data_IF_051700832405
#
_entry.id   IF_051700832405
#
_cell.length_a   1.000
_cell.length_b   1.000
_cell.length_c   1.000
_cell.angle_alpha   90.00
_cell.angle_beta   90.00
_cell.angle_gamma   90.00
#
_symmetry.space_group_name_H-M   'P 1'
#
loop_
_entity.id
_entity.type
_entity.pdbx_description
1 polymer ?
#
# COMPACT_ATOMS: atom_id res chain seq x y z
N UNK A 1 3.37 -34.04 46.80
CA UNK A 1 4.65 -33.43 46.49
C UNK A 1 5.03 -33.66 44.95
N UNK A 2 4.50 -33.21 44.07
CA UNK A 2 4.36 -33.00 42.66
C UNK A 2 5.21 -31.52 42.48
N UNK A 3 6.67 -31.91 41.47
CA UNK A 3 7.21 -30.20 40.70
C UNK A 3 6.70 -30.68 39.40
N UNK A 4 5.90 -29.51 39.61
CA UNK A 4 5.54 -28.51 37.86
C UNK A 4 6.77 -28.31 37.13
N UNK A 5 7.01 -28.95 36.03
CA UNK A 5 7.08 -28.62 34.77
C UNK A 5 6.83 -27.76 33.84
N UNK A 6 6.89 -26.28 33.95
CA UNK A 6 6.22 -25.86 32.75
C UNK A 6 6.66 -25.75 31.45
N UNK A 7 6.48 -26.50 30.25
CA UNK A 7 7.05 -26.14 28.72
C UNK A 7 6.74 -24.46 28.66
N UNK A 8 7.79 -23.55 28.17
CA UNK A 8 7.96 -22.62 27.94
C UNK A 8 7.64 -22.60 26.32
N UNK A 9 6.35 -21.91 25.87
CA UNK A 9 6.06 -21.67 24.67
C UNK A 9 6.91 -20.73 24.01
N UNK A 10 8.00 -20.64 23.06
CA UNK A 10 8.32 -20.16 22.48
C UNK A 10 7.55 -19.88 20.79
N UNK A 11 6.93 -18.90 21.59
CA UNK A 11 5.58 -18.22 20.29
C UNK A 11 6.71 -17.49 19.24
N UNK A 12 7.72 -18.36 18.10
CA UNK A 12 8.20 -17.68 17.17
C UNK A 12 7.15 -17.07 16.20
N UNK A 13 6.34 -16.11 16.28
CA UNK A 13 5.58 -15.42 15.83
C UNK A 13 6.28 -14.49 14.19
N UNK A 14 6.55 -15.88 13.22
CA UNK A 14 6.78 -15.59 11.93
C UNK A 14 5.15 -14.51 11.42
N UNK A 15 5.10 -13.84 11.17
CA UNK A 15 4.27 -12.66 10.69
C UNK A 15 4.08 -13.76 9.79
N UNK A 16 3.26 -14.29 9.28
CA UNK A 16 2.54 -14.77 7.81
C UNK A 16 2.54 -13.49 6.80
N UNK A 17 3.51 -14.08 5.71
CA UNK A 17 3.92 -13.60 4.75
C UNK A 17 2.26 -13.71 3.93
N UNK A 18 1.86 -12.43 3.88
CA UNK A 18 0.45 -11.77 2.94
C UNK A 18 0.85 -12.88 1.60
N UNK A 19 0.09 -13.33 1.24
CA UNK A 19 -0.36 -13.85 -0.28
C UNK A 19 -0.67 -12.96 -1.18
N UNK A 20 -0.61 -11.75 -0.77
CA UNK A 20 -1.06 -10.40 -1.24
C UNK A 20 0.25 -10.52 -2.60
N UNK A 21 0.01 -10.66 -3.65
CA UNK A 21 0.27 -10.42 -5.07
C UNK A 21 1.00 -8.91 -5.23
N UNK A 22 2.11 -8.39 -5.18
CA UNK A 22 1.81 -7.23 -5.60
C UNK A 22 2.00 -7.02 -7.39
N UNK A 23 1.35 -5.63 -8.05
CA UNK A 23 1.31 -5.79 -9.33
C UNK A 23 1.87 -4.17 -9.60
N UNK A 24 2.34 -4.87 -11.04
CA UNK A 24 3.72 -3.50 -11.99
C UNK A 24 2.60 -3.41 -13.10
N UNK A 25 2.57 -2.37 -13.78
CA UNK A 25 1.77 -2.38 -14.79
C UNK A 25 2.91 -2.11 -15.93
N UNK A 26 2.71 -2.01 -17.05
CA UNK A 26 3.66 -1.71 -18.45
C UNK A 26 2.92 -0.42 -18.25
N UNK A 27 1.72 0.31 -18.06
CA UNK A 27 1.62 1.44 -18.57
C UNK A 27 1.25 2.46 -17.03
N UNK A 28 0.95 4.02 -17.08
CA UNK A 28 0.26 4.39 -15.89
C UNK A 28 -0.73 4.06 -16.15
N UNK A 29 -1.50 4.19 -14.40
CA UNK A 29 -3.13 3.77 -14.05
C UNK A 29 -3.73 2.38 -14.14
N UNK A 30 -2.25 1.66 -14.28
CA UNK A 30 -2.69 0.35 -14.02
C UNK A 30 -3.39 -0.26 -15.31
N UNK A 31 -2.52 0.24 -16.25
CA UNK A 31 -2.93 -0.46 -17.69
C UNK A 31 -1.73 -0.96 -18.47
N UNK A 32 -2.14 -1.75 -19.75
CA UNK A 32 -1.27 -2.94 -20.22
C UNK A 32 -0.71 -4.08 -19.47
N UNK A 33 0.57 -5.08 -19.62
CA UNK A 33 0.53 -6.37 -19.01
C UNK A 33 0.80 -5.98 -18.05
N UNK A 34 0.04 -6.68 -17.33
CA UNK A 34 0.05 -6.82 -15.83
C UNK A 34 1.28 -8.25 -15.08
N UNK A 35 2.13 -7.68 -14.67
CA UNK A 35 3.40 -8.33 -13.96
C UNK A 35 2.95 -8.36 -11.93
N UNK A 36 2.73 -9.38 -12.01
CA UNK A 36 2.81 -10.07 -10.38
C UNK A 36 3.97 -10.99 -9.66
N UNK A 37 4.71 -10.31 -8.82
CA UNK A 37 5.65 -10.66 -8.21
C UNK A 37 5.37 -10.57 -5.98
N UNK A 38 6.14 -11.45 -5.85
CA UNK A 38 5.96 -12.23 -4.31
C UNK A 38 7.30 -12.31 -4.02
N UNK A 39 8.24 -12.29 -4.71
CA UNK A 39 9.60 -12.22 -4.14
C UNK A 39 10.36 -11.42 -4.85
N UNK A 40 11.79 -10.98 -4.64
CA UNK A 40 12.73 -10.14 -5.29
C UNK A 40 12.60 -10.56 -6.87
N UNK A 41 12.87 -9.72 -7.86
CA UNK A 41 13.21 -8.89 -8.77
C UNK A 41 14.02 -8.57 -9.35
N UNK A 42 15.43 -9.16 -10.00
CA UNK A 42 16.61 -8.34 -10.22
C UNK A 42 16.39 -7.41 -11.55
N UNK A 43 15.37 -8.41 -12.34
CA UNK A 43 15.39 -7.28 -13.86
C UNK A 43 14.10 -7.69 -14.41
N UNK A 44 13.16 -6.62 -14.33
CA UNK A 44 11.69 -6.15 -14.39
C UNK A 44 12.04 -6.74 -15.76
N UNK A 45 12.99 -6.40 -17.13
CA UNK A 45 13.04 -6.13 -18.42
C UNK A 45 12.97 -7.71 -18.95
N UNK A 46 13.40 -8.93 -17.98
CA UNK A 46 13.17 -10.10 -18.59
C UNK A 46 11.14 -10.21 -19.00
N UNK A 47 10.27 -9.85 -18.30
CA UNK A 47 9.31 -9.93 -17.99
C UNK A 47 8.51 -8.85 -18.61
N UNK A 48 8.73 -7.57 -18.60
CA UNK A 48 7.96 -6.01 -19.03
C UNK A 48 8.60 -5.48 -20.16
N UNK A 49 8.16 -4.95 -20.94
CA UNK A 49 9.16 -3.41 -21.63
C UNK A 49 9.72 -2.18 -20.93
N UNK A 50 8.52 -2.51 -19.67
CA UNK A 50 9.25 -0.91 -18.64
C UNK A 50 7.97 -1.14 -17.49
N UNK A 51 8.17 -0.09 -16.17
CA UNK A 51 7.29 0.27 -15.65
C UNK A 51 6.28 1.06 -15.27
N UNK A 52 4.81 1.06 -15.60
CA UNK A 52 4.62 2.62 -16.07
C UNK A 52 3.68 3.05 -14.45
N UNK A 53 2.67 2.09 -13.62
CA UNK A 53 2.23 1.90 -12.63
C UNK A 53 2.67 0.60 -12.09
N UNK A 54 2.54 1.01 -10.27
CA UNK A 54 2.34 -0.11 -9.55
C UNK A 54 1.14 -0.22 -8.37
N UNK A 55 0.97 -1.69 -8.23
CA UNK A 55 0.14 -1.37 -6.88
C UNK A 55 0.41 -2.25 -5.72
N UNK A 56 1.01 -1.82 -4.35
CA UNK A 56 1.92 -2.61 -3.47
C UNK A 56 0.64 -2.80 -2.86
N UNK A 57 0.04 -4.68 -2.63
CA UNK A 57 -1.26 -5.48 -1.44
C UNK A 57 -0.06 -5.61 0.24
N UNK A 58 0.89 -5.83 -0.48
CA UNK A 58 1.64 -6.92 0.52
C UNK A 58 3.55 -6.21 0.58
N UNK A 59 3.49 -5.26 1.80
CA UNK A 59 4.68 -4.43 1.70
C UNK A 59 5.20 -4.19 3.26
N UNK A 60 6.45 -3.77 3.59
CA UNK A 60 6.84 -2.63 2.02
C UNK A 60 7.99 -3.49 1.21
N UNK A 61 8.10 -2.73 0.17
CA UNK A 61 9.29 -3.17 -0.92
C UNK A 61 10.31 -2.09 -0.89
N UNK A 62 11.27 -2.05 -1.80
CA UNK A 62 12.69 -0.88 -1.85
C UNK A 62 12.19 -1.52 -3.61
N UNK A 63 12.46 -0.42 -4.67
CA UNK A 63 12.78 -0.23 -6.09
C UNK A 63 13.76 0.54 -6.41
N UNK A 64 14.71 -0.17 -7.40
CA UNK A 64 15.90 0.28 -8.29
C UNK A 64 15.38 0.47 -9.13
N UNK A 65 16.29 1.80 -9.09
CA UNK A 65 16.78 2.35 -11.09
C UNK A 65 16.97 1.35 -11.96
N UNK A 66 18.14 0.69 -11.42
CA UNK A 66 19.27 -0.17 -11.82
C UNK A 66 18.68 -1.84 -12.14
N UNK A 67 19.20 -2.95 -12.81
CA UNK A 67 19.01 -4.33 -12.64
C UNK A 67 20.14 -4.49 -10.99
N UNK A 68 19.80 -5.50 -10.58
CA UNK A 68 20.52 -5.85 -9.59
C UNK A 68 20.45 -4.93 -8.58
N UNK A 69 19.64 -4.19 -7.95
CA UNK A 69 19.42 -3.57 -6.99
C UNK A 69 20.42 -2.52 -7.01
N UNK A 70 20.62 -1.90 -8.55
CA UNK A 70 22.02 -1.06 -7.75
C UNK A 70 21.12 0.39 -8.57
N UNK A 71 21.42 1.30 -8.26
CA UNK A 71 21.03 3.40 -8.46
C UNK A 71 19.89 4.21 -7.39
N UNK A 72 19.09 4.78 -8.10
CA UNK A 72 18.67 5.38 -7.36
C UNK A 72 17.53 4.45 -6.50
N UNK A 73 16.30 4.71 -4.96
CA UNK A 73 16.18 3.72 -4.27
C UNK A 73 14.46 4.31 -3.58
N UNK A 74 13.82 3.44 -4.02
CA UNK A 74 12.10 3.97 -4.15
C UNK A 74 11.24 3.06 -2.89
N UNK A 75 11.25 3.50 -2.25
CA UNK A 75 10.39 3.18 -0.75
C UNK A 75 9.11 2.63 -1.48
N UNK A 76 8.28 1.70 -1.58
CA UNK A 76 6.99 1.64 -1.94
C UNK A 76 6.40 0.05 -0.94
N UNK A 77 5.68 1.63 -0.38
CA UNK A 77 4.56 1.25 0.65
C UNK A 77 3.67 0.85 0.15
N UNK A 78 2.32 -0.42 1.14
CA UNK A 78 0.91 -0.55 0.91
C UNK A 78 0.42 0.72 0.23
N UNK A 79 -0.13 0.77 -1.04
CA UNK A 79 -0.70 1.86 -1.91
C UNK A 79 -0.45 1.52 -3.43
N UNK A 80 -1.35 2.60 -3.80
CA UNK A 80 -1.53 2.61 -5.28
C UNK A 80 -0.85 3.82 -6.09
N UNK A 81 0.57 3.12 -6.88
CA UNK A 81 0.81 4.31 -8.22
C UNK A 81 0.88 4.23 -9.15
N UNK A 82 -0.19 5.14 -9.46
CA UNK A 82 -0.67 5.47 -11.15
C UNK A 82 0.54 5.79 -11.85
N UNK A 83 1.73 6.50 -11.53
CA UNK A 83 2.98 6.86 -11.80
C UNK A 83 3.77 7.13 -11.74
N UNK A 84 4.98 7.06 -12.56
CA UNK A 84 6.68 7.18 -12.16
C UNK A 84 6.65 8.12 -11.26
N UNK A 85 5.93 9.64 -11.11
CA UNK A 85 6.31 10.68 -10.64
C UNK A 85 5.43 10.72 -8.90
N UNK A 86 4.82 9.49 -8.84
CA UNK A 86 4.17 9.17 -7.44
C UNK A 86 5.22 8.38 -6.58
N UNK A 87 5.87 7.68 -6.80
CA UNK A 87 6.95 6.61 -6.39
C UNK A 87 8.40 7.57 -6.02
N UNK A 88 8.68 8.40 -6.70
CA UNK A 88 9.81 9.82 -6.61
C UNK A 88 10.01 10.40 -5.95
N UNK A 89 10.70 11.12 -5.03
CA UNK A 89 10.98 12.16 -4.90
C UNK A 89 11.77 13.23 -4.63
N UNK A 90 12.69 12.70 -6.05
CA UNK A 90 13.75 13.41 -6.72
C UNK A 90 13.45 13.84 -8.20
N UNK A 91 12.24 13.26 -8.85
CA UNK A 91 12.39 13.06 -10.63
C UNK A 91 13.27 13.07 -11.40
N UNK A 92 14.35 12.63 -10.64
CA UNK A 92 15.92 12.00 -11.43
C UNK A 92 15.88 11.40 -12.17
N UNK A 93 14.91 9.70 -11.67
CA UNK A 93 14.62 8.71 -12.68
C UNK A 93 13.37 8.34 -12.84
N UNK A 94 12.94 8.08 -13.76
CA UNK A 94 11.25 7.73 -13.72
C UNK A 94 11.63 5.90 -14.42
N UNK A 95 12.97 4.95 -14.24
CA UNK A 95 12.66 3.79 -14.63
C UNK A 95 13.06 3.18 -13.38
N UNK A 96 12.32 2.05 -13.36
CA UNK A 96 12.12 0.83 -12.07
C UNK A 96 12.68 -0.28 -12.86
N UNK A 97 14.05 -0.95 -12.31
CA UNK A 97 13.94 -1.70 -12.82
C UNK A 97 14.10 -3.34 -11.87
N UNK A 98 14.68 -3.15 -10.78
CA UNK A 98 14.84 -4.19 -9.58
C UNK A 98 14.29 -3.90 -8.52
N UNK A 99 13.64 -4.87 -7.69
CA UNK A 99 12.73 -4.46 -6.89
C UNK A 99 13.03 -5.95 -5.62
N UNK A 100 13.26 -5.49 -4.77
CA UNK A 100 12.99 -6.82 -3.41
C UNK A 100 12.06 -6.43 -1.99
N UNK A 101 11.71 -7.08 -1.56
CA UNK A 101 10.69 -7.28 -0.17
C UNK A 101 11.98 -6.27 0.82
N UNK A 102 11.03 -5.50 2.05
CA UNK A 102 11.91 -4.92 2.52
C UNK A 102 11.17 -5.76 4.04
N UNK A 103 12.16 -6.47 5.06
CA UNK A 103 11.96 -6.98 6.54
C UNK A 103 12.13 -5.58 7.02
N UNK A 104 10.54 -5.72 8.26
CA UNK A 104 10.22 -4.75 9.35
C UNK A 104 10.57 -5.44 10.27
N UNK A 105 11.06 -4.73 11.58
CA UNK A 105 11.43 -5.11 12.90
C UNK A 105 9.96 -4.34 13.83
N UNK A 106 9.92 -5.20 14.85
CA UNK A 106 9.03 -4.45 15.79
C UNK A 106 9.19 -2.78 16.71
N UNK A 107 10.48 -2.89 16.59
CA UNK A 107 11.19 -2.14 17.58
C UNK A 107 12.38 -1.11 16.60
N UNK A 108 12.67 -0.17 16.81
CA UNK A 108 13.12 0.49 15.54
C UNK A 108 14.51 1.48 16.04
N UNK A 109 15.79 1.28 15.78
CA UNK A 109 16.86 1.96 16.83
C UNK A 109 17.96 1.85 15.27
N UNK A 110 18.17 3.44 15.29
CA UNK A 110 19.19 4.08 14.54
C UNK A 110 20.48 4.56 14.98
N UNK A 111 21.85 4.49 14.65
CA UNK A 111 22.31 5.85 14.85
C UNK A 111 22.79 6.51 13.95
N UNK A 112 23.01 7.50 13.22
CA UNK A 112 23.81 8.53 12.71
C UNK A 112 25.30 9.07 13.07
N UNK A 113 26.51 8.88 12.59
CA UNK A 113 27.35 9.62 12.85
C UNK A 113 28.00 10.93 11.94
N UNK A 114 28.74 11.59 11.69
CA UNK A 114 29.13 12.36 10.91
C UNK A 114 29.91 12.25 10.31
N UNK A 115 31.12 11.30 10.35
CA UNK A 115 32.29 10.87 10.22
C UNK A 115 32.30 9.46 10.06
N UNK A 116 32.71 8.73 8.66
CA UNK A 116 33.14 7.21 8.39
C UNK A 116 33.69 6.83 9.70
N UNK A 117 33.23 5.50 9.85
CA UNK A 117 34.35 4.74 10.20
C UNK A 117 33.45 4.36 12.26
N UNK A 118 32.93 4.81 12.42
CA UNK A 118 31.34 5.54 13.64
C UNK A 118 32.06 6.57 14.25
N UNK A 119 32.77 7.71 13.68
CA UNK A 119 33.42 8.84 14.24
C UNK A 119 32.62 9.89 14.47
N UNK A 120 33.23 10.65 15.09
CA UNK A 120 32.67 12.36 15.06
C UNK A 120 31.37 12.49 15.87
N UNK A 121 30.29 13.07 15.98
CA UNK A 121 29.17 13.34 16.31
C UNK A 121 28.58 12.41 16.15
N UNK A 122 27.47 11.78 17.02
CA UNK A 122 26.79 11.08 17.07
C UNK A 122 25.28 11.57 17.54
N UNK A 123 24.64 10.86 16.39
CA UNK A 123 22.78 10.80 16.99
C UNK A 123 22.08 9.36 17.08
N UNK A 124 21.67 9.53 18.23
CA UNK A 124 20.51 8.51 18.51
C UNK A 124 18.72 8.27 18.18
N UNK A 125 18.48 7.68 17.32
CA UNK A 125 17.30 7.59 16.79
C UNK A 125 16.51 6.55 17.07
N UNK A 126 15.44 6.33 17.93
CA UNK A 126 14.68 5.25 18.84
C UNK A 126 13.39 5.03 18.50
N UNK A 127 12.69 4.50 17.67
CA UNK A 127 11.05 4.58 17.68
C UNK A 127 10.45 6.03 17.46
N UNK A 128 11.23 6.72 16.67
CA UNK A 128 10.74 8.03 16.10
C UNK A 128 11.08 8.39 14.76
N UNK A 129 9.81 9.25 14.51
CA UNK A 129 10.63 9.80 12.46
C UNK A 129 11.62 11.68 13.00
N UNK A 130 12.50 11.73 12.47
CA UNK A 130 13.16 13.01 12.20
C UNK A 130 13.28 13.73 11.15
N UNK A 131 11.88 14.40 10.85
CA UNK A 131 12.04 15.34 9.26
C UNK A 131 12.77 16.44 9.35
N UNK A 132 13.69 16.62 10.56
CA UNK A 132 14.84 17.43 10.19
C UNK A 132 15.93 17.34 11.22
N UNK A 133 17.23 16.73 10.54
CA UNK A 133 18.23 16.88 11.77
C UNK A 133 18.86 17.50 12.23
N UNK A 134 18.40 18.84 12.18
CA UNK A 134 19.07 20.08 12.47
C UNK A 134 17.71 20.66 13.34
N UNK A 135 17.27 20.13 13.40
CA UNK A 135 16.45 20.62 14.38
C UNK A 135 16.72 19.64 15.95
N UNK A 136 17.35 19.06 15.65
CA UNK A 136 18.28 17.94 16.91
C UNK A 136 19.52 18.44 17.16
N UNK A 137 19.98 19.63 16.88
CA UNK A 137 21.21 20.22 16.65
C UNK A 137 22.19 19.34 16.20
N UNK A 138 21.72 18.23 15.17
CA UNK A 138 22.41 18.07 14.36
C UNK A 138 23.21 18.39 12.81
N UNK A 139 24.04 17.98 11.85
CA UNK A 139 24.10 19.05 10.65
C UNK A 139 23.34 18.05 9.54
N UNK A 140 23.95 18.42 7.85
CA UNK A 140 23.42 17.52 7.40
C UNK A 140 24.36 16.55 6.80
N UNK A 141 25.57 16.69 7.56
CA UNK A 141 26.52 15.74 6.60
C UNK A 141 26.19 14.47 7.86
N UNK A 142 26.26 12.95 7.29
CA UNK A 142 26.26 11.66 7.79
C UNK A 142 27.25 10.66 6.51
N UNK A 143 28.15 10.40 7.68
CA UNK A 143 29.31 9.62 6.90
C UNK A 143 29.04 8.10 7.20
N UNK A 144 28.63 7.79 8.33
CA UNK A 144 28.54 6.20 9.17
C UNK A 144 26.86 5.92 9.46
N UNK A 145 26.74 5.56 9.67
CA UNK A 145 25.39 4.73 10.15
C UNK A 145 25.33 3.38 10.68
N UNK A 146 24.56 3.21 11.65
CA UNK A 146 24.28 1.74 12.51
C UNK A 146 23.04 1.72 12.52
N UNK A 147 22.05 0.92 11.79
CA UNK A 147 20.65 0.32 11.70
C UNK A 147 20.45 -0.81 12.66
N UNK A 148 20.96 -0.72 14.05
CA UNK A 148 20.46 -1.77 14.80
C UNK A 148 19.29 -2.67 15.02
N UNK A 149 18.41 -1.92 14.90
CA UNK A 149 17.09 -2.23 14.44
C UNK A 149 15.70 -1.96 13.67
N UNK A 150 15.38 -2.38 12.76
CA UNK A 150 14.05 -1.89 11.95
C UNK A 150 14.70 -1.52 10.71
N UNK A 151 13.58 -1.23 9.57
CA UNK A 151 14.02 -0.25 8.51
C UNK A 151 14.06 0.68 8.39
N UNK A 152 15.16 1.89 7.91
CA UNK A 152 14.83 3.21 8.17
C UNK A 152 15.23 3.30 6.53
N UNK A 153 14.87 4.78 5.92
CA UNK A 153 15.01 5.54 4.93
C UNK A 153 15.63 6.93 5.56
N UNK A 154 16.60 7.43 4.74
CA UNK A 154 17.60 8.43 4.75
C UNK A 154 16.96 9.58 3.32
N UNK A 155 17.02 10.00 3.97
CA UNK A 155 16.64 11.90 2.54
C UNK A 155 17.54 12.74 2.67
N UNK A 156 17.91 13.44 1.59
CA UNK A 156 18.80 14.19 1.56
C UNK A 156 18.17 15.17 1.82
N UNK A 157 17.02 15.34 2.03
CA UNK A 157 16.73 17.04 2.32
C UNK A 157 15.46 17.18 3.64
N UNK A 158 15.39 18.31 4.18
CA UNK A 158 14.36 18.08 5.53
C UNK A 158 12.94 18.14 4.98
N UNK A 159 11.88 17.03 5.50
CA UNK A 159 10.64 16.90 5.32
C UNK A 159 10.65 15.62 3.98
N UNK A 160 11.28 14.50 4.16
CA UNK A 160 11.46 13.68 3.33
C UNK A 160 11.45 13.35 2.25
N UNK A 161 12.28 14.70 1.77
CA UNK A 161 12.62 14.78 -0.11
C UNK A 161 13.62 14.51 -0.28
N UNK A 162 14.02 14.50 -1.77
CA UNK A 162 14.68 14.28 -2.59
C UNK A 162 15.16 12.45 -2.61
N UNK A 163 16.64 12.33 -3.00
CA UNK A 163 16.97 11.21 -2.70
C UNK A 163 16.58 9.62 -1.55
N UNK A 164 16.29 8.84 -1.48
CA UNK A 164 16.14 8.00 -0.87
C UNK A 164 17.26 7.05 -0.12
N UNK A 165 17.65 6.79 0.72
CA UNK A 165 18.45 5.45 0.86
C UNK A 165 17.78 4.56 2.14
N UNK A 166 18.11 3.71 1.95
CA UNK A 166 17.78 2.59 2.87
C UNK A 166 18.24 2.07 3.41
N UNK A 167 18.03 2.07 4.96
CA UNK A 167 19.13 1.05 5.80
C UNK A 167 18.48 0.36 6.79
N UNK A 168 18.73 -1.10 5.86
CA UNK A 168 18.22 -2.31 6.50
C UNK A 168 19.02 -2.61 7.88
N UNK A 169 19.07 -3.63 8.85
CA UNK A 169 19.76 -4.15 10.01
C UNK A 169 21.07 -4.55 9.22
N UNK A 170 22.25 -3.21 10.42
CA UNK A 170 23.51 -3.46 9.75
C UNK A 170 24.28 -2.58 9.62
N UNK A 171 25.78 -2.69 9.65
CA UNK A 171 26.76 -1.67 9.76
C UNK A 171 27.17 -0.79 9.15
N UNK A 172 26.69 0.73 8.47
CA UNK A 172 27.31 0.95 7.08
C UNK A 172 28.69 1.95 7.77
N UNK A 173 30.09 1.77 7.34
CA UNK A 173 31.08 2.58 7.61
C UNK A 173 31.17 3.85 6.61
N UNK A 174 30.83 3.33 5.69
CA UNK A 174 31.19 5.05 4.38
C UNK A 174 29.71 4.99 4.34
N UNK A 175 29.30 6.12 3.42
CA UNK A 175 28.36 6.63 2.45
C UNK A 175 28.10 6.12 1.38
N UNK A 176 28.93 5.51 0.65
CA UNK A 176 29.24 4.83 -0.40
C UNK A 176 28.26 2.97 -0.11
N UNK A 177 28.14 2.76 0.82
CA UNK A 177 27.45 1.78 1.26
C UNK A 177 26.08 1.77 1.51
N UNK A 178 25.33 2.64 1.59
CA UNK A 178 24.32 2.64 0.89
C UNK A 178 23.87 3.06 -0.15
N UNK A 179 25.04 3.22 -1.18
CA UNK A 179 24.90 3.91 -2.67
C UNK A 179 24.40 5.32 -2.69
N UNK A 180 24.77 6.45 -1.91
CA UNK A 180 24.73 7.44 -1.98
C UNK A 180 26.46 8.41 -2.28
N UNK A 181 26.32 9.64 -3.50
CA UNK A 181 27.72 9.97 -3.95
C UNK A 181 28.43 10.93 -3.20
N UNK A 182 27.53 11.48 -1.77
CA UNK A 182 28.06 12.32 -0.69
C UNK A 182 27.65 12.29 0.54
N UNK A 183 27.78 12.27 1.76
CA UNK A 183 27.57 11.67 2.88
C UNK A 183 26.89 12.82 3.72
N UNK A 184 25.05 13.20 2.76
CA UNK A 184 24.01 14.07 2.76
C UNK A 184 23.23 13.36 3.01
N UNK A 185 22.80 13.33 4.56
CA UNK A 185 21.23 13.30 5.21
C UNK A 185 20.57 14.30 5.73
N UNK A 186 19.32 14.82 5.72
CA UNK A 186 18.93 15.72 6.09
C UNK A 186 17.33 15.60 7.07
N UNK A 187 16.88 14.27 7.05
CA UNK A 187 15.81 13.51 7.38
C UNK A 187 15.92 12.11 7.77
N UNK A 188 15.28 11.56 8.82
CA UNK A 188 15.42 9.71 8.07
C UNK A 188 14.55 9.69 9.27
N UNK A 189 13.52 8.37 8.69
CA UNK A 189 11.93 7.94 9.38
C UNK A 189 12.40 6.27 9.04
N UNK A 190 11.16 5.98 10.01
CA UNK A 190 10.56 4.40 9.73
C UNK A 190 10.16 3.78 8.88
N UNK A 191 10.57 2.72 8.28
CA UNK A 191 9.60 2.02 6.82
C UNK A 191 8.59 1.19 7.67
N UNK A 192 7.48 1.70 7.42
CA UNK A 192 6.24 0.98 8.20
C UNK A 192 5.09 1.31 7.12
N UNK A 193 4.58 0.11 7.13
CA UNK A 193 3.22 0.10 6.29
C UNK A 193 2.34 1.07 7.06
N UNK A 194 1.92 1.94 5.95
CA UNK A 194 1.31 3.70 5.94
C UNK A 194 0.20 3.80 6.54
N UNK A 195 -0.42 2.29 7.05
CA UNK A 195 -1.78 2.92 7.68
C UNK A 195 -1.72 2.86 9.03
N UNK A 196 -0.45 3.50 9.40
CA UNK A 196 -0.30 4.19 10.92
C UNK A 196 -0.73 5.99 10.45
N UNK A 197 -0.62 6.28 9.66
CA UNK A 197 -0.67 7.74 9.34
C UNK A 197 -1.77 8.37 8.48
N UNK A 198 -3.24 8.17 8.91
CA UNK A 198 -4.10 8.67 8.08
C UNK A 198 -4.05 10.08 8.26
N UNK A 199 -3.11 10.67 8.56
CA UNK A 199 -2.79 12.21 8.11
C UNK A 199 -1.85 12.71 6.47
N UNK A 200 -2.46 12.54 5.45
CA UNK A 200 -1.52 13.25 4.32
C UNK A 200 -1.81 12.54 3.32
N UNK A 201 -2.58 11.32 2.87
CA UNK A 201 -3.23 10.71 2.00
C UNK A 201 -4.59 11.68 1.75
N UNK A 202 -4.00 11.92 0.03
CA UNK A 202 -5.67 11.91 -0.56
C UNK A 202 -6.49 11.45 -0.13
N UNK A 203 -7.71 11.20 0.93
CA UNK A 203 -8.58 10.36 0.39
C UNK A 203 -9.79 10.82 -0.52
N UNK A 204 -9.77 9.97 -2.08
CA UNK A 204 -10.35 10.67 -2.94
C UNK A 204 -11.99 10.55 -2.33
N UNK A 205 -12.86 11.49 -2.53
CA UNK A 205 -14.07 11.57 -1.80
C UNK A 205 -14.91 10.28 -2.19
N UNK A 206 -15.33 9.88 -1.87
CA UNK A 206 -16.66 8.67 -2.29
C UNK A 206 -17.47 9.01 -3.06
N UNK A 207 -17.75 8.03 -4.38
CA UNK A 207 -18.29 8.72 -5.40
C UNK A 207 -19.82 8.73 -4.70
N UNK A 208 -20.33 9.98 -5.03
CA UNK A 208 -21.64 10.51 -4.59
C UNK A 208 -22.54 9.35 -5.00
N UNK A 209 -23.19 9.03 -3.80
CA UNK A 209 -24.60 7.88 -3.94
C UNK A 209 -25.43 8.45 -5.26
N UNK A 210 -25.50 7.68 -6.54
CA UNK A 210 -26.55 7.38 -7.55
C UNK A 210 -27.89 8.24 -6.81
N UNK A 211 -28.87 9.51 -7.28
CA UNK A 211 -29.89 10.00 -6.91
C UNK A 211 -30.68 8.71 -7.28
N UNK A 212 -31.29 8.64 -6.32
CA UNK A 212 -32.67 7.33 -5.86
C UNK A 212 -33.33 7.75 -7.17
N UNK A 213 -33.37 6.96 -7.74
CA UNK A 213 -34.91 6.40 -9.29
C UNK A 213 -35.96 7.14 -8.37
N UNK A 214 -36.80 7.82 -9.40
CA UNK A 214 -37.88 8.79 -9.22
C UNK A 214 -38.66 7.79 -8.70
N UNK A 215 -39.45 7.87 -8.07
CA UNK A 215 -40.72 7.21 -7.49
C UNK A 215 -41.58 6.87 -8.75
N UNK A 216 -41.96 5.78 -8.88
CA UNK A 216 -42.88 4.97 -9.90
C UNK A 216 -43.93 5.44 -9.79
N UNK A 217 -44.96 6.44 -10.30
CA UNK A 217 -45.84 6.70 -10.78
C UNK A 217 -47.18 5.06 -10.23
N UNK A 218 -48.33 5.55 -9.22
CA UNK A 218 -49.21 4.51 -9.32
C UNK A 218 -49.44 3.99 -10.53
N UNK A 219 -49.63 2.60 -10.07
CA UNK A 219 -49.71 1.54 -11.25
C UNK A 219 -51.61 2.20 -11.37
N UNK A 220 -52.02 2.45 -12.77
CA UNK A 220 -54.27 2.68 -12.78
C UNK A 220 -54.69 1.26 -12.55
N UNK A 221 -55.80 1.90 -11.82
CA UNK A 221 -56.10 0.42 -11.07
C UNK A 221 -56.90 -0.37 -12.59
N UNK A 222 -56.93 -1.73 -11.97
CA UNK A 222 -57.69 -2.52 -12.80
C UNK A 222 -59.15 -2.44 -13.19
N UNK A 223 -59.62 -1.77 -14.34
CA UNK A 223 -60.95 -1.80 -14.69
C UNK A 223 -61.82 -3.17 -13.62
N UNK A 224 -63.09 -2.50 -13.60
CA UNK A 224 -64.08 -4.03 -12.85
C UNK A 224 -64.35 -4.67 -14.02
N UNK A 225 -64.28 -6.10 -14.33
CA UNK A 225 -64.90 -7.32 -15.03
C UNK A 225 -65.70 -7.29 -15.67
N UNK A 226 -66.01 -7.64 -16.93
CA UNK A 226 -66.89 -7.56 -17.67
C UNK A 226 -68.05 -8.39 -16.76
N UNK A 227 -70.03 -8.10 -16.84
CA UNK A 227 -70.49 -8.21 -16.01
C UNK A 227 -70.75 -10.04 -16.40
N UNK A 228 -71.06 -10.67 -16.06
CA UNK A 228 -71.20 -12.17 -16.03
C UNK A 228 -72.73 -12.39 -17.14
N UNK A 229 -72.68 -13.31 -18.01
CA UNK A 229 -73.81 -13.31 -19.33
C UNK A 229 -74.86 -13.82 -18.78
N UNK A 230 -76.11 -13.54 -19.14
CA UNK A 230 -76.92 -14.28 -18.63
C UNK A 230 -77.46 -16.05 -19.56
N UNK A 231 -77.82 -16.10 -18.49
CA UNK A 231 -77.86 -17.90 -18.14
C UNK A 231 -79.51 -18.22 -18.88
N UNK A 232 -79.65 -19.22 -19.60
CA UNK A 232 -81.22 -19.25 -20.33
C UNK A 232 -81.75 -20.23 -19.63
N UNK A 233 -83.01 -19.83 -19.51
CA UNK A 233 -84.25 -20.18 -18.63
C UNK A 233 -84.35 -21.89 -19.03
N UNK A 234 -84.54 -22.81 -18.58
CA UNK A 234 -85.27 -24.37 -18.56
C UNK A 234 -87.00 -23.77 -19.25
N UNK A 235 -87.26 -25.01 -19.86
CA UNK A 235 -88.56 -25.01 -20.67
C UNK A 235 -89.82 -24.97 -19.27
N UNK A 236 -91.03 -24.63 -20.16
CA UNK A 236 -92.37 -24.34 -19.45
C UNK A 236 -92.74 -25.70 -18.90
N UNK A 237 -92.95 -26.16 -17.95
CA UNK A 237 -93.88 -26.71 -17.10
C UNK A 237 -95.53 -27.12 -17.41
N UNK A 238 -96.36 -28.38 -17.62
CA UNK A 238 -97.81 -28.22 -18.28
C UNK A 238 -98.52 -27.74 -17.15
N UNK A 239 -99.27 -27.25 -18.26
CA UNK A 239 -100.98 -26.51 -17.26
C UNK A 239 -101.93 -27.46 -17.03
N UNK A 240 -102.84 -27.34 -15.59
CA UNK A 240 -103.63 -28.01 -15.30
C UNK A 240 -105.01 -26.69 -15.23
N UNK A 241 -105.95 -27.03 -16.12
CA UNK A 241 -107.25 -26.93 -16.43
C UNK A 241 -108.39 -26.24 -15.35
N UNK A 242 -108.75 -25.15 -15.60
CA UNK A 242 -110.48 -24.69 -15.46
C UNK A 242 -110.87 -25.36 -13.90
N UNK A 243 -111.63 -24.80 -13.67
CA UNK A 243 -113.15 -24.00 -13.82
C UNK A 243 -113.49 -23.80 -12.18
N UNK A 244 -115.10 -23.09 -12.08
CA UNK A 244 -116.00 -22.61 -12.97
C UNK A 244 -115.93 -21.03 -12.99
#
# INVERSE_FOLDING_TARGET
HWFASVPGTEGNSFRKQCDGHNRFFELENFRGKKLELSSECKDVFEKTQRVGSVIVESGPWVGFERSSFVGEQFVLEKGEYPRWSTWTNCQNSYTLTSFKPLKDSADHKLYLFENAGFEGRKMEVVDDDVPSLWAHGFQDRVASVKAVSGTWVGYIYPGYRGRQYVFEHGDFKHWNDWGASAPQIQSVRRVRDMQWHKRGCYIAPAPTPAPAPAPVPPKPNPNPNPNPKPTPNPNPAPNPKSQP
#
